data_IF_912160159060
#
_entry.id   IF_912160159060
#
_cell.length_a   1.000
_cell.length_b   1.000
_cell.length_c   1.000
_cell.angle_alpha   90.00
_cell.angle_beta   90.00
_cell.angle_gamma   90.00
#
_symmetry.space_group_name_H-M   'P 1'
#
loop_
_entity.id
_entity.type
_entity.pdbx_description
1 polymer ?
#
# COMPACT_ATOMS: atom_id res chain seq x y z
N UNK A 1 -1.14 -6.48 -11.45
CA UNK A 1 0.30 -7.20 -11.47
C UNK A 1 0.57 -8.02 -11.04
N UNK A 2 1.72 -9.07 -11.29
CA UNK A 2 2.27 -9.73 -10.83
C UNK A 2 3.93 -9.84 -9.31
N UNK A 3 4.56 -10.76 -9.16
CA UNK A 3 5.30 -10.75 -8.21
C UNK A 3 6.05 -10.01 -8.76
N UNK A 4 6.68 -10.52 -10.14
CA UNK A 4 7.75 -10.01 -10.66
C UNK A 4 8.10 -8.68 -11.27
N UNK A 5 6.60 -8.01 -11.82
CA UNK A 5 6.16 -7.02 -12.02
C UNK A 5 6.94 -5.96 -10.56
N UNK A 6 6.43 -6.21 -10.10
CA UNK A 6 6.86 -5.61 -8.54
C UNK A 6 8.30 -5.45 -8.19
N UNK A 7 8.86 -6.79 -8.55
CA UNK A 7 10.00 -7.15 -7.95
C UNK A 7 11.61 -6.40 -8.93
N UNK A 8 10.83 -6.04 -9.99
CA UNK A 8 11.65 -5.28 -11.18
C UNK A 8 11.72 -3.80 -10.85
N UNK A 9 10.96 -3.33 -9.99
CA UNK A 9 10.89 -2.03 -9.49
C UNK A 9 10.99 -1.63 -7.98
N UNK A 10 11.21 -2.47 -6.99
CA UNK A 10 12.08 -2.13 -5.81
C UNK A 10 13.23 -1.30 -5.99
N UNK A 11 12.86 -0.32 -4.77
CA UNK A 11 14.18 0.74 -5.11
C UNK A 11 14.00 1.45 -6.36
N UNK A 12 13.11 1.47 -7.36
CA UNK A 12 12.91 2.24 -8.30
C UNK A 12 12.28 3.87 -7.58
N UNK A 13 13.21 4.97 -8.12
CA UNK A 13 12.66 6.60 -7.47
C UNK A 13 11.58 6.87 -7.85
N UNK A 14 11.22 6.49 -9.02
CA UNK A 14 10.41 7.01 -9.52
C UNK A 14 8.97 6.13 -10.07
N UNK A 15 8.93 5.11 -9.00
CA UNK A 15 7.91 4.20 -8.42
C UNK A 15 7.63 3.95 -6.94
N UNK A 16 6.68 4.64 -6.66
CA UNK A 16 6.04 4.39 -4.97
C UNK A 16 4.76 2.69 -5.20
N UNK A 17 5.79 2.34 -4.18
CA UNK A 17 5.08 1.07 -3.81
C UNK A 17 4.45 1.31 -2.54
N UNK A 18 3.10 1.06 -2.55
CA UNK A 18 2.39 1.63 -1.49
C UNK A 18 2.08 0.49 -0.66
N UNK A 19 2.39 0.35 0.20
CA UNK A 19 1.79 -0.92 2.11
C UNK A 19 0.48 -0.31 2.38
N UNK A 20 -0.52 -0.85 2.24
CA UNK A 20 -1.82 -0.52 2.71
C UNK A 20 -2.31 -0.99 4.16
N UNK A 21 -1.49 -2.07 4.55
CA UNK A 21 -1.50 -2.43 6.01
C UNK A 21 -1.05 -1.69 7.07
N UNK A 22 -1.51 -1.52 7.78
CA UNK A 22 -1.33 -0.91 9.32
C UNK A 22 0.08 -0.98 9.78
N UNK A 23 0.55 0.28 10.18
CA UNK A 23 2.00 0.97 10.73
C UNK A 23 2.87 -0.57 11.79
N UNK A 24 1.93 -0.93 12.04
CA UNK A 24 2.61 -2.05 12.71
C UNK A 24 3.56 -3.10 11.89
N UNK A 25 1.89 -3.71 11.17
CA UNK A 25 2.47 -4.39 10.38
C UNK A 25 3.64 -4.33 9.35
N UNK A 26 3.83 -2.90 8.61
CA UNK A 26 4.28 -2.29 8.12
C UNK A 26 5.98 -1.87 8.50
N UNK A 27 6.06 -2.34 9.79
CA UNK A 27 7.18 -2.13 10.67
C UNK A 27 7.87 -3.31 10.84
N UNK A 28 7.31 -4.56 10.86
CA UNK A 28 7.69 -5.90 11.25
C UNK A 28 7.70 -5.92 12.52
N UNK A 29 6.90 -4.92 13.09
CA UNK A 29 6.43 -4.83 14.90
C UNK A 29 5.51 -6.14 15.27
N UNK A 30 4.21 -6.16 14.33
CA UNK A 30 3.81 -7.47 14.76
C UNK A 30 3.34 -8.36 13.21
N UNK A 31 3.01 -9.55 13.17
CA UNK A 31 2.56 -10.28 12.37
C UNK A 31 1.28 -11.39 12.26
N UNK A 32 0.37 -10.99 12.60
CA UNK A 32 -0.67 -11.86 13.16
C UNK A 32 -0.97 -13.05 12.35
N UNK A 33 -0.78 -12.40 10.71
CA UNK A 33 -1.04 -13.50 9.75
C UNK A 33 -0.08 -14.39 8.87
N UNK A 34 0.87 -13.87 8.25
CA UNK A 34 1.72 -14.15 7.55
C UNK A 34 3.40 -14.51 8.53
N UNK A 35 3.89 -15.21 7.67
CA UNK A 35 5.37 -16.18 8.29
C UNK A 35 6.25 -14.86 8.45
N UNK A 36 6.28 -13.88 7.61
CA UNK A 36 7.35 -12.70 7.71
C UNK A 36 6.88 -11.50 8.44
N UNK A 37 7.21 -10.99 8.92
CA UNK A 37 6.96 -9.68 9.73
C UNK A 37 7.98 -8.52 8.62
N UNK A 38 6.93 -7.37 7.96
CA UNK A 38 7.67 -6.54 7.49
C UNK A 38 6.99 -6.11 6.07
N UNK A 39 7.73 -5.31 5.28
CA UNK A 39 7.13 -4.80 4.13
C UNK A 39 7.93 -5.20 2.90
N UNK A 40 7.79 -5.13 1.34
CA UNK A 40 8.20 -5.00 0.42
C UNK A 40 9.24 -4.07 0.32
N UNK A 41 11.06 -3.76 0.04
CA UNK A 41 11.51 -3.12 -0.14
C UNK A 41 11.47 -1.97 -0.73
N UNK A 42 11.61 -1.02 0.09
CA UNK A 42 11.51 0.39 -0.60
C UNK A 42 9.67 1.00 -0.69
N UNK A 43 8.85 -0.07 -0.01
CA UNK A 43 7.47 0.25 0.20
C UNK A 43 7.38 1.66 0.96
N UNK A 44 6.70 2.45 0.32
CA UNK A 44 5.75 3.23 1.70
C UNK A 44 4.16 2.96 2.55
N UNK A 45 4.19 3.37 3.03
CA UNK A 45 2.99 2.60 4.40
C UNK A 45 2.06 3.77 4.37
N UNK A 46 0.63 3.93 3.55
CA UNK A 46 -0.38 4.17 3.34
C UNK A 46 -1.53 3.39 3.99
N UNK A 47 -1.77 3.65 5.46
CA UNK A 47 -2.80 2.57 6.18
C UNK A 47 -4.16 3.03 5.25
N UNK A 48 -4.95 1.90 5.09
CA UNK A 48 -6.36 1.74 4.34
C UNK A 48 -7.28 2.81 4.99
N UNK A 49 -7.21 2.92 6.38
CA UNK A 49 -8.44 3.14 7.72
C UNK A 49 -8.34 4.54 7.51
N UNK A 50 -6.68 5.37 7.14
CA UNK A 50 -6.78 6.76 7.00
C UNK A 50 -7.19 7.21 5.97
N UNK A 51 -7.87 6.40 4.93
CA UNK A 51 -9.13 7.11 3.99
C UNK A 51 -10.23 7.75 4.64
N UNK A 52 -10.73 7.34 5.90
CA UNK A 52 -11.72 7.57 6.66
C UNK A 52 -12.21 8.82 7.47
N UNK A 53 -13.18 8.94 7.42
CA UNK A 53 -13.52 10.66 8.22
C UNK A 53 -13.56 10.20 9.61
N UNK A 54 -12.73 10.41 10.54
CA UNK A 54 -12.87 10.06 11.80
C UNK A 54 -13.69 10.70 12.80
N UNK A 55 -14.40 12.14 12.35
CA UNK A 55 -15.11 12.97 12.94
C UNK A 55 -16.63 12.78 12.68
N UNK A 56 -16.85 11.45 11.25
CA UNK A 56 -18.15 11.23 11.71
C UNK A 56 -18.36 9.61 11.68
N UNK A 57 -19.80 9.09 12.77
CA UNK A 57 -19.85 8.09 12.97
C UNK A 57 -20.30 6.94 12.15
N UNK A 58 -20.40 7.22 10.91
CA UNK A 58 -20.54 6.14 9.51
C UNK A 58 -19.30 6.34 8.87
N UNK A 59 -18.29 4.89 8.36
CA UNK A 59 -17.80 4.84 7.69
C UNK A 59 -17.42 5.94 6.38
N UNK A 60 -17.51 6.95 6.77
CA UNK A 60 -17.43 7.74 5.32
C UNK A 60 -16.23 7.95 4.95
N UNK A 61 -15.86 7.99 3.75
CA UNK A 61 -14.23 8.34 3.04
C UNK A 61 -14.20 10.21 3.02
N UNK A 62 -13.22 10.32 3.68
CA UNK A 62 -12.39 11.68 3.38
C UNK A 62 -12.87 12.48 2.35
N UNK A 63 -13.20 13.92 2.88
CA UNK A 63 -13.89 14.94 1.58
C UNK A 63 -12.33 14.60 0.13
N UNK A 64 -12.81 14.86 -0.91
CA UNK A 64 -11.92 14.65 -2.17
C UNK A 64 -10.58 16.08 -1.70
N UNK A 65 -10.94 16.69 -1.47
CA UNK A 65 -9.89 17.75 -0.41
C UNK A 65 -8.84 17.40 0.21
N UNK A 66 -9.65 16.57 1.25
CA UNK A 66 -8.63 15.73 2.44
C UNK A 66 -7.79 14.92 1.53
N UNK A 67 -8.31 13.78 1.25
CA UNK A 67 -7.27 12.77 0.02
C UNK A 67 -6.61 13.26 -0.54
N UNK A 68 -6.63 14.40 -1.19
CA UNK A 68 -5.80 15.08 -1.80
C UNK A 68 -4.42 15.33 -1.54
N UNK A 69 -4.69 15.54 -0.08
CA UNK A 69 -3.73 16.18 0.81
C UNK A 69 -2.97 15.19 1.19
N UNK A 70 -3.59 14.06 2.11
CA UNK A 70 -3.37 12.87 2.37
C UNK A 70 -2.33 11.88 1.09
N UNK A 71 -2.70 12.14 0.02
CA UNK A 71 -1.65 11.25 -0.78
C UNK A 71 -0.84 12.64 -2.01
N UNK A 72 -0.75 13.58 -1.29
CA UNK A 72 0.30 14.59 -2.31
C UNK A 72 1.59 13.99 -2.88
N UNK A 73 2.06 13.20 -1.90
CA UNK A 73 3.34 13.44 -2.23
C UNK A 73 3.65 12.07 -3.07
N UNK A 74 2.42 11.30 -4.04
CA UNK A 74 2.48 10.47 -4.75
C UNK A 74 2.12 10.89 -5.80
N UNK A 75 2.30 12.22 -6.37
CA UNK A 75 1.97 13.15 -7.54
C UNK A 75 3.44 13.05 -7.86
N UNK A 76 4.73 12.48 -6.84
CA UNK A 76 6.23 13.16 -6.96
C UNK A 76 6.47 11.86 -7.91
N UNK A 77 6.07 11.07 -8.56
CA UNK A 77 5.81 9.05 -8.58
C UNK A 77 5.64 9.47 -10.22
N UNK A 78 6.15 8.72 -10.94
CA UNK A 78 5.79 8.31 -12.02
C UNK A 78 4.62 6.76 -12.36
N UNK A 79 4.63 6.39 -11.69
CA UNK A 79 3.81 4.86 -11.06
C UNK A 79 3.76 4.37 -9.44
N UNK A 80 2.14 4.49 -9.33
CA UNK A 80 1.87 4.17 -8.41
C UNK A 80 1.72 2.50 -7.91
N UNK A 81 2.44 1.50 -7.37
CA UNK A 81 1.46 0.29 -7.13
C UNK A 81 1.11 -0.16 -5.56
N UNK A 82 0.04 -0.43 -5.48
CA UNK A 82 -0.35 -0.43 -4.24
C UNK A 82 -0.62 -1.78 -4.03
N UNK A 83 -0.47 -2.19 -2.77
CA UNK A 83 -0.64 -3.69 -1.87
C UNK A 83 -0.92 -4.00 -0.51
N UNK A 84 -1.76 -4.97 -0.19
CA UNK A 84 -1.89 -5.44 1.59
C UNK A 84 -1.51 -6.30 1.66
N UNK A 85 -2.13 -7.24 2.57
CA UNK A 85 -1.71 -8.57 3.02
C UNK A 85 -1.88 -9.55 1.80
N UNK A 86 -3.42 -9.77 1.73
CA UNK A 86 -4.05 -11.00 1.01
C UNK A 86 -4.69 -9.97 -0.11
N UNK A 87 -4.48 -9.09 -0.58
CA UNK A 87 -5.28 -8.28 -1.21
C UNK A 87 -6.50 -7.83 -1.53
N UNK A 88 -7.24 -7.91 -0.02
CA UNK A 88 -8.88 -7.44 0.09
C UNK A 88 -8.50 -5.76 0.58
N UNK A 89 -7.68 -5.39 1.37
CA UNK A 89 -7.56 -4.40 2.31
C UNK A 89 -7.08 -2.49 1.36
N UNK A 90 -6.55 -3.20 0.40
CA UNK A 90 -6.19 -2.35 -0.67
C UNK A 90 -7.16 -1.53 -1.62
N UNK A 91 -8.69 -2.49 -1.05
CA UNK A 91 -9.39 -1.96 -2.52
C UNK A 91 -10.28 -0.68 -1.75
N UNK A 92 -10.59 -0.34 -0.85
CA UNK A 92 -10.38 0.82 -0.29
C UNK A 92 -9.74 1.91 -0.68
N UNK A 93 -8.73 1.97 -1.16
CA UNK A 93 -7.39 3.07 -1.08
C UNK A 93 -7.58 2.80 -2.77
N UNK A 94 -7.75 2.32 -3.46
CA UNK A 94 -7.81 2.07 -4.76
C UNK A 94 -8.84 3.11 -5.40
N UNK A 95 -10.09 3.29 -4.65
CA UNK A 95 -11.05 4.04 -4.78
C UNK A 95 -10.85 5.39 -4.32
N UNK A 96 -9.61 5.18 -3.38
CA UNK A 96 -9.37 7.21 -3.01
C UNK A 96 -8.76 7.64 -4.01
N UNK A 97 -7.94 6.62 -4.16
CA UNK A 97 -6.98 7.39 -5.40
C UNK A 97 -7.74 7.53 -7.27
N UNK A 98 -9.05 6.46 -7.23
CA UNK A 98 -9.72 6.77 -8.44
C UNK A 98 -10.47 7.89 -8.16
N UNK A 99 -10.84 8.41 -6.27
CA UNK A 99 -11.57 9.52 -6.52
C UNK A 99 -10.51 10.88 -6.77
N UNK A 100 -9.67 11.23 -6.46
CA UNK A 100 -8.49 12.41 -6.97
C UNK A 100 -7.92 12.10 -8.02
N UNK A 101 -7.83 11.31 -9.37
CA UNK A 101 -7.59 10.67 -10.28
C UNK A 101 -6.07 10.75 -10.37
N UNK A 102 -5.75 9.89 -9.26
CA UNK A 102 -3.88 9.43 -9.14
C UNK A 102 -3.95 7.77 -9.98
N UNK A 103 -3.65 8.05 -11.21
CA UNK A 103 -3.47 6.10 -11.73
C UNK A 103 -2.55 5.60 -10.98
N UNK A 104 -2.82 3.72 -10.80
CA UNK A 104 -2.23 3.21 -10.11
C UNK A 104 -2.32 1.56 -10.77
N UNK A 105 -1.87 0.98 -10.18
CA UNK A 105 -1.06 -0.22 -10.25
C UNK A 105 -1.63 -1.37 -9.12
N UNK A 106 -2.52 -2.50 -8.81
CA UNK A 106 -2.59 -3.26 -7.93
C UNK A 106 -2.22 -4.80 -8.18
N UNK A 107 -0.81 -4.80 -6.78
CA UNK A 107 -0.35 -6.20 -7.24
C UNK A 107 -1.31 -6.96 -6.12
N UNK A 108 -2.17 -7.43 -6.64
CA UNK A 108 -3.32 -8.56 -6.00
C UNK A 108 -2.72 -9.44 -5.23
N UNK A 109 -1.94 -9.98 -5.16
CA UNK A 109 -1.27 -11.19 -4.42
C UNK A 109 -0.74 -10.46 -3.11
N UNK A 110 -0.12 -9.22 -3.45
CA UNK A 110 0.07 -8.48 -2.02
C UNK A 110 1.41 -9.49 -1.53
N UNK A 111 1.43 -8.52 0.33
CA UNK A 111 2.39 -9.54 0.99
C UNK A 111 2.61 -11.21 0.62
N UNK A 112 1.47 -11.61 0.94
CA UNK A 112 1.40 -13.05 1.32
C UNK A 112 1.73 -13.65 0.11
N UNK A 113 1.56 -13.21 -1.42
CA UNK A 113 2.36 -14.01 -2.25
C UNK A 113 3.71 -13.75 -2.32
N UNK A 114 3.72 -12.08 -2.32
CA UNK A 114 5.43 -11.51 -2.15
C UNK A 114 6.63 -12.31 -1.58
N UNK A 115 5.99 -13.00 -0.14
CA UNK A 115 6.77 -13.67 1.44
C UNK A 115 6.92 -15.23 0.74
N UNK A 116 5.95 -15.67 -0.04
CA UNK A 116 5.48 -17.05 -0.95
C UNK A 116 6.98 -17.60 -1.70
N UNK A 117 8.09 -16.37 -1.87
CA UNK A 117 8.78 -16.88 -3.12
C UNK A 117 9.87 -16.36 -1.93
N UNK A 118 10.99 -17.77 -1.55
CA UNK A 118 11.86 -17.72 -0.54
C UNK A 118 12.84 -16.43 -0.90
N UNK A 119 13.47 -16.33 -2.21
CA UNK A 119 14.53 -15.12 -2.66
C UNK A 119 13.85 -14.01 -2.43
N UNK A 120 12.50 -14.16 -2.30
CA UNK A 120 12.03 -12.33 -2.43
C UNK A 120 12.51 -11.72 -0.67
N UNK A 121 13.08 -10.65 -0.71
CA UNK A 121 13.68 -9.79 0.99
C UNK A 121 12.51 -9.12 1.71
N UNK A 122 12.78 -8.75 2.72
CA UNK A 122 11.74 -8.21 3.41
C UNK A 122 12.19 -7.05 4.30
N UNK A 123 11.67 -5.85 4.43
CA UNK A 123 12.32 -4.47 4.76
C UNK A 123 11.60 -4.64 6.01
N UNK A 124 12.38 -4.05 7.34
CA UNK A 124 11.70 -3.83 8.46
C UNK A 124 12.34 -2.08 8.87
N UNK A 125 11.65 -1.56 9.81
CA UNK A 125 12.01 -0.66 9.84
C UNK A 125 11.89 -0.41 11.95
#
# INVERSE_FOLDING_TARGET
>A
VDMKYVKDRINNKKVALVDCRENARYKGEVEPVDKKAGHIPSALNYFWMDILDKNNDLLNIKSKESLKNHFKDLNNYEEVIIYCGSGITASPVSLALNEIEIPYKFYTGSFSDWISYDENQVATI
#
